data_IF_936871504843
#
_entry.id   IF_936871504843
#
_cell.length_a   1.000
_cell.length_b   1.000
_cell.length_c   1.000
_cell.angle_alpha   90.00
_cell.angle_beta   90.00
_cell.angle_gamma   90.00
#
_symmetry.space_group_name_H-M   'P 1'
#
loop_
_entity.id
_entity.type
_entity.pdbx_description
1 polymer ?
#
# COMPACT_ATOMS: atom_id res chain seq x y z
N UNK A 1 20.29 -15.94 12.12
CA UNK A 1 19.50 -16.54 12.18
C UNK A 1 18.89 -17.03 11.93
N UNK A 2 19.24 -17.74 10.81
CA UNK A 2 18.72 -19.08 10.53
C UNK A 2 19.82 -19.57 9.29
N UNK A 3 19.14 -21.23 8.22
CA UNK A 3 19.78 -21.17 7.01
C UNK A 3 19.15 -20.40 6.15
N UNK A 4 20.11 -20.24 4.61
CA UNK A 4 19.04 -19.54 3.51
C UNK A 4 17.96 -19.29 3.32
N UNK A 5 17.07 -20.82 3.38
CA UNK A 5 15.81 -20.01 2.95
C UNK A 5 14.55 -19.25 3.84
N UNK A 6 14.38 -18.57 3.40
CA UNK A 6 13.48 -17.23 4.00
C UNK A 6 12.92 -17.60 4.92
N UNK A 7 11.86 -18.41 4.78
CA UNK A 7 10.82 -18.98 5.61
C UNK A 7 11.49 -19.64 7.00
N UNK A 8 13.04 -20.07 7.17
CA UNK A 8 13.76 -20.64 8.20
C UNK A 8 14.43 -19.73 8.88
N UNK A 9 14.56 -18.22 8.00
CA UNK A 9 15.47 -17.26 8.67
C UNK A 9 14.57 -16.10 9.27
N UNK A 10 14.80 -14.78 7.81
CA UNK A 10 14.15 -13.57 7.61
C UNK A 10 12.44 -13.62 7.98
N UNK A 11 11.70 -13.96 7.49
CA UNK A 11 10.46 -14.44 7.51
C UNK A 11 9.89 -15.14 9.25
N UNK A 12 11.02 -16.06 9.65
CA UNK A 12 10.72 -16.53 10.76
C UNK A 12 11.05 -15.84 12.52
N UNK A 13 9.69 -15.08 12.60
CA UNK A 13 9.41 -14.27 13.57
C UNK A 13 10.27 -14.77 14.80
N UNK A 14 9.42 -15.78 15.41
CA UNK A 14 9.89 -16.29 16.50
C UNK A 14 11.80 -16.68 16.92
N UNK A 15 11.96 -16.93 15.80
CA UNK A 15 13.84 -16.78 15.81
C UNK A 15 14.39 -15.36 15.62
N UNK A 16 13.59 -14.47 15.31
CA UNK A 16 14.54 -13.02 15.17
C UNK A 16 14.21 -12.42 16.42
N UNK A 17 12.98 -12.76 17.16
CA UNK A 17 12.61 -12.38 18.49
C UNK A 17 13.92 -12.94 19.49
N UNK A 18 13.90 -14.19 19.18
CA UNK A 18 14.78 -15.14 20.28
C UNK A 18 16.30 -14.19 20.04
N UNK A 19 16.83 -13.85 18.71
CA UNK A 19 18.35 -13.43 18.60
C UNK A 19 18.08 -11.93 19.29
N UNK A 20 17.27 -11.21 18.53
CA UNK A 20 16.85 -9.74 19.50
C UNK A 20 17.30 -10.25 21.16
N UNK A 21 16.34 -10.72 22.29
CA UNK A 21 16.80 -11.26 23.11
C UNK A 21 17.74 -11.33 23.55
N UNK A 22 18.25 -12.17 23.12
CA UNK A 22 19.46 -13.02 23.35
C UNK A 22 20.79 -12.31 22.85
N UNK A 23 20.83 -11.00 22.17
CA UNK A 23 21.65 -9.89 22.22
C UNK A 23 21.21 -8.65 23.19
N UNK A 24 19.70 -8.35 23.91
CA UNK A 24 19.78 -7.33 24.51
C UNK A 24 19.26 -6.01 24.05
N UNK A 25 18.66 -6.75 22.72
CA UNK A 25 18.22 -5.23 21.46
C UNK A 25 17.16 -4.70 21.94
N UNK A 26 17.30 -3.24 21.84
CA UNK A 26 16.17 -2.41 22.59
C UNK A 26 15.09 -2.57 21.61
N UNK A 27 15.39 -2.34 20.11
CA UNK A 27 14.75 -2.03 19.22
C UNK A 27 15.17 -2.74 17.73
N UNK A 28 14.40 -3.46 16.67
CA UNK A 28 14.31 -3.94 15.66
C UNK A 28 13.60 -2.87 14.51
N UNK A 29 14.74 -2.45 13.59
CA UNK A 29 14.43 -2.00 12.20
C UNK A 29 14.42 -3.44 11.36
N UNK A 30 13.16 -3.49 10.97
CA UNK A 30 12.82 -4.88 10.19
C UNK A 30 13.52 -4.58 8.70
N UNK A 31 13.53 -3.48 8.50
CA UNK A 31 14.80 -3.23 6.33
C UNK A 31 13.47 -2.97 5.92
N UNK A 32 13.72 -3.84 4.88
CA UNK A 32 12.27 -3.08 3.46
C UNK A 32 12.16 -5.05 2.95
N UNK A 33 11.26 -4.87 2.97
CA UNK A 33 10.62 -6.45 2.38
C UNK A 33 10.31 -7.49 3.91
N UNK A 34 10.36 -8.70 3.41
CA UNK A 34 10.34 -9.67 4.52
C UNK A 34 9.14 -9.15 5.46
N UNK A 35 9.34 -9.37 7.04
CA UNK A 35 8.53 -8.51 7.87
C UNK A 35 8.37 -7.15 8.05
N UNK A 36 8.85 -6.45 7.21
CA UNK A 36 8.42 -4.57 7.47
C UNK A 36 7.29 -4.10 7.56
N UNK A 37 6.53 -5.21 6.95
CA UNK A 37 5.53 -4.57 6.81
C UNK A 37 3.78 -5.83 7.47
N UNK A 38 4.80 -6.91 8.45
CA UNK A 38 3.85 -7.54 8.77
C UNK A 38 3.54 -7.41 10.39
N UNK A 39 2.36 -7.00 10.38
CA UNK A 39 1.39 -6.47 11.68
C UNK A 39 1.59 -7.77 12.80
N UNK A 40 1.55 -8.77 12.64
CA UNK A 40 2.09 -10.42 13.66
C UNK A 40 3.45 -9.91 14.31
N UNK A 41 4.29 -9.78 13.52
CA UNK A 41 5.82 -9.75 13.51
C UNK A 41 5.98 -8.22 14.59
N UNK A 42 5.35 -6.95 14.26
CA UNK A 42 5.10 -5.38 15.07
C UNK A 42 4.19 -5.86 15.99
N UNK A 43 3.72 -6.76 16.46
CA UNK A 43 2.85 -7.17 17.69
C UNK A 43 3.95 -7.96 18.34
N UNK A 44 4.50 -8.82 18.16
CA UNK A 44 5.25 -9.50 18.24
C UNK A 44 6.69 -9.18 19.15
N UNK A 45 6.81 -7.68 18.59
CA UNK A 45 7.75 -7.34 19.04
C UNK A 45 7.31 -6.39 20.51
N UNK A 46 5.84 -5.71 20.65
CA UNK A 46 5.28 -5.63 21.00
C UNK A 46 5.26 -6.04 22.88
N UNK A 47 4.54 -7.36 22.65
CA UNK A 47 4.96 -8.48 23.39
C UNK A 47 6.50 -8.45 24.14
N UNK A 48 6.97 -8.42 23.69
CA UNK A 48 8.78 -8.83 24.23
C UNK A 48 9.24 -6.85 24.49
N UNK A 49 8.66 -6.42 24.52
CA UNK A 49 9.31 -5.02 24.78
C UNK A 49 10.14 -4.53 24.32
N UNK A 50 10.33 -4.57 22.93
CA UNK A 50 11.25 -4.60 21.79
C UNK A 50 10.52 -3.62 21.02
N UNK A 51 11.18 -2.63 20.90
CA UNK A 51 11.00 -1.53 20.09
C UNK A 51 10.68 -1.72 18.68
N UNK A 52 9.27 -1.69 17.76
CA UNK A 52 9.20 -1.80 16.60
C UNK A 52 9.81 -0.47 15.77
N UNK A 53 10.84 -0.42 14.83
CA UNK A 53 11.02 0.71 14.11
C UNK A 53 10.01 1.25 12.76
N UNK A 54 8.95 1.55 13.14
CA UNK A 54 7.72 1.45 11.90
C UNK A 54 6.91 1.76 12.73
N UNK A 55 5.24 1.67 11.64
CA UNK A 55 4.34 1.55 11.91
C UNK A 55 3.67 0.70 12.89
N UNK A 56 2.51 1.06 13.58
CA UNK A 56 1.76 0.22 14.73
C UNK A 56 1.14 -1.10 13.94
N UNK A 57 0.75 -2.04 14.80
CA UNK A 57 0.18 -3.21 13.98
C UNK A 57 -1.01 -2.61 13.24
N UNK A 58 -1.87 -2.28 13.91
CA UNK A 58 -3.40 -1.38 13.82
C UNK A 58 -3.11 -0.96 12.52
N UNK A 59 -1.85 0.22 12.36
CA UNK A 59 -2.07 0.61 11.49
C UNK A 59 -1.46 0.33 9.71
N UNK A 60 -0.95 -1.28 9.87
CA UNK A 60 -0.52 -2.35 9.16
C UNK A 60 -1.33 -2.56 8.47
N UNK A 61 -2.48 -3.20 9.54
CA UNK A 61 -3.63 -4.16 9.32
C UNK A 61 -4.70 -3.19 8.93
N UNK A 62 -4.81 -2.13 9.13
CA UNK A 62 -5.79 -0.81 8.28
C UNK A 62 -5.40 -0.58 6.86
N UNK A 63 -4.06 -0.36 6.75
CA UNK A 63 -3.37 -0.34 5.04
C UNK A 63 -3.00 -1.62 3.97
N UNK A 64 -3.20 -2.59 5.07
CA UNK A 64 -3.37 -3.98 4.34
C UNK A 64 -4.48 -4.48 3.71
N UNK A 65 -5.77 -4.12 4.14
CA UNK A 65 -6.46 -3.86 3.05
C UNK A 65 -6.81 -2.38 2.28
N UNK A 66 -6.85 -2.82 0.92
CA UNK A 66 -7.05 -1.52 -0.12
C UNK A 66 -8.30 -0.96 0.18
N UNK A 67 -9.14 -1.69 0.27
CA UNK A 67 -10.84 -1.22 0.21
C UNK A 67 -10.64 -0.16 1.69
N UNK A 68 -10.14 -0.82 2.62
CA UNK A 68 -10.38 0.13 4.33
C UNK A 68 -9.76 0.93 4.02
N UNK A 69 -7.91 0.69 3.51
CA UNK A 69 -7.71 2.11 3.39
C UNK A 69 -8.45 3.12 2.47
N UNK A 70 -8.98 3.13 1.43
CA UNK A 70 -9.18 3.88 0.66
C UNK A 70 -10.60 4.63 1.57
N UNK A 71 -11.07 3.80 2.18
CA UNK A 71 -12.51 4.22 2.89
C UNK A 71 -11.72 5.38 4.07
N UNK A 72 -10.85 5.55 4.42
CA UNK A 72 -10.28 5.96 5.67
C UNK A 72 -9.64 7.18 5.24
N UNK A 73 -9.00 7.14 3.85
CA UNK A 73 -8.56 8.32 3.40
C UNK A 73 -9.85 9.36 2.37
N UNK A 74 -10.65 8.45 2.40
CA UNK A 74 -12.33 9.32 1.74
C UNK A 74 -12.79 10.12 2.82
N UNK A 75 -13.07 9.36 4.14
CA UNK A 75 -13.54 9.80 5.24
C UNK A 75 -12.47 10.98 6.07
N UNK A 76 -11.09 11.54 6.02
CA UNK A 76 -10.14 11.71 6.15
C UNK A 76 -9.94 12.94 5.17
N UNK A 77 -11.12 13.25 4.04
CA UNK A 77 -10.91 14.28 3.03
C UNK A 77 -9.51 13.93 2.09
N UNK A 78 -9.39 12.92 2.18
CA UNK A 78 -8.12 12.76 1.09
C UNK A 78 -8.55 12.53 -0.31
N UNK A 79 -7.92 12.65 -1.22
CA UNK A 79 -8.94 12.51 -2.89
C UNK A 79 -7.98 11.09 -2.64
N UNK A 80 -8.88 10.17 -3.45
CA UNK A 80 -8.72 9.01 -3.71
C UNK A 80 -8.78 8.70 -5.43
N UNK A 81 -8.02 7.99 -6.27
CA UNK A 81 -8.32 7.62 -7.69
C UNK A 81 -10.11 6.98 -7.65
N UNK A 82 -10.81 7.52 -8.15
CA UNK A 82 -12.02 6.85 -8.72
C UNK A 82 -12.56 5.43 -8.61
N UNK A 83 -13.12 5.23 -8.20
CA UNK A 83 -13.31 3.37 -8.06
C UNK A 83 -14.49 2.84 -6.60
N UNK A 84 -13.83 1.74 -6.71
CA UNK A 84 -15.48 0.87 -5.80
C UNK A 84 -14.82 0.92 -4.28
N UNK A 85 -16.30 0.91 -3.85
CA UNK A 85 -15.82 0.79 -1.87
C UNK A 85 -15.68 -0.41 -1.67
N UNK A 86 -16.41 -1.29 -2.24
CA UNK A 86 -16.45 -2.50 -1.92
C UNK A 86 -15.75 -3.56 -2.88
N UNK A 87 -15.56 -5.17 -2.66
CA UNK A 87 -15.49 -6.14 -3.21
C UNK A 87 -16.20 -6.55 -4.14
N UNK A 88 -16.04 -6.80 -5.59
CA UNK A 88 -16.99 -7.17 -6.52
C UNK A 88 -17.57 -8.29 -6.33
N UNK A 89 -18.99 -8.37 -6.45
CA UNK A 89 -19.44 -9.60 -6.34
C UNK A 89 -20.06 -10.65 -7.58
N UNK A 90 -20.39 -10.44 -8.31
CA UNK A 90 -20.53 -10.83 -9.59
C UNK A 90 -19.81 -9.87 -11.29
N UNK A 91 -20.13 -10.49 -12.21
CA UNK A 91 -19.52 -9.83 -13.64
C UNK A 91 -20.15 -9.26 -13.45
N UNK A 92 -21.62 -8.99 -13.12
CA UNK A 92 -22.91 -7.89 -14.06
C UNK A 92 -22.65 -6.63 -13.29
N UNK A 93 -22.21 -7.02 -11.81
CA UNK A 93 -21.75 -5.71 -10.79
C UNK A 93 -20.91 -4.72 -11.95
N UNK A 94 -19.51 -6.12 -12.22
CA UNK A 94 -18.37 -5.71 -12.48
C UNK A 94 -18.59 -4.66 -14.13
N UNK A 95 -19.26 -5.25 -14.76
CA UNK A 95 -19.99 -4.27 -16.03
C UNK A 95 -20.51 -3.01 -15.52
N UNK A 96 -21.62 -3.14 -14.91
CA UNK A 96 -22.25 -1.96 -14.40
C UNK A 96 -21.53 -0.58 -13.63
N UNK A 97 -20.37 -1.00 -12.80
CA UNK A 97 -19.59 -0.44 -12.19
C UNK A 97 -18.58 0.52 -12.89
N UNK A 98 -17.95 -0.78 -13.89
CA UNK A 98 -16.86 -0.26 -14.86
C UNK A 98 -17.87 1.01 -15.93
N UNK A 99 -19.13 0.97 -16.50
CA UNK A 99 -19.94 1.71 -17.44
C UNK A 99 -19.75 2.85 -16.27
N UNK A 100 -20.70 3.31 -14.88
CA UNK A 100 -20.12 3.97 -14.15
C UNK A 100 -19.08 4.93 -13.88
N UNK A 101 -17.57 4.17 -13.66
CA UNK A 101 -16.43 4.70 -13.74
C UNK A 101 -16.19 5.17 -14.36
N UNK A 102 -16.40 4.80 -15.90
CA UNK A 102 -15.77 5.15 -17.25
C UNK A 102 -14.55 4.24 -17.61
N UNK A 103 -14.14 3.50 -19.10
CA UNK A 103 -13.06 3.27 -19.47
C UNK A 103 -11.99 4.12 -19.97
N UNK A 104 -11.13 3.69 -19.85
CA UNK A 104 -10.77 2.71 -19.15
C UNK A 104 -10.52 2.68 -17.79
N UNK A 105 -10.40 1.28 -17.31
CA UNK A 105 -10.72 1.04 -15.67
C UNK A 105 -9.40 0.03 -15.77
N UNK A 106 -9.26 -0.26 -14.12
CA UNK A 106 -8.22 -1.28 -13.59
C UNK A 106 -8.71 -2.12 -12.85
N UNK A 107 -8.65 -3.74 -12.94
CA UNK A 107 -9.39 -4.58 -11.96
C UNK A 107 -8.13 -5.07 -11.25
N UNK A 108 -8.07 -4.94 -10.03
CA UNK A 108 -6.81 -5.29 -9.06
C UNK A 108 -7.88 -5.87 -7.87
N UNK A 109 -6.96 -6.97 -7.66
CA UNK A 109 -6.67 -8.12 -6.09
C UNK A 109 -6.90 -7.04 -5.18
N UNK A 110 -7.92 -7.44 -3.71
CA UNK A 110 -8.09 -6.82 -3.00
C UNK A 110 -6.77 -6.42 -2.03
N UNK A 111 -6.53 -8.14 -2.01
CA UNK A 111 -4.84 -8.24 -1.20
C UNK A 111 -3.63 -8.49 -2.10
N UNK A 112 -2.68 -8.08 -2.24
CA UNK A 112 -1.03 -8.38 -2.38
C UNK A 112 -1.29 -7.34 -3.01
N UNK A 113 0.20 -7.74 -3.68
CA UNK A 113 0.69 -6.07 -4.69
C UNK A 113 1.61 -6.72 -5.45
N UNK A 114 2.31 -5.79 -5.98
CA UNK A 114 3.29 -5.86 -6.95
C UNK A 114 2.76 -6.41 -8.67
N UNK A 115 1.54 -5.95 -8.87
CA UNK A 115 1.10 -6.24 -10.27
C UNK A 115 0.45 -7.25 -10.20
N UNK A 116 0.26 -8.21 -9.77
CA UNK A 116 -0.43 -9.69 -9.79
C UNK A 116 -1.84 -9.28 -9.59
N UNK A 117 -2.61 -10.20 -10.01
CA UNK A 117 -4.18 -9.95 -10.43
C UNK A 117 -4.69 -8.96 -10.68
N UNK A 118 -4.03 -7.75 -11.50
CA UNK A 118 -4.39 -6.43 -11.76
C UNK A 118 -4.51 -6.72 -13.54
N UNK A 119 -5.86 -6.20 -14.67
CA UNK A 119 -6.49 -6.45 -15.29
C UNK A 119 -6.92 -5.14 -16.06
N UNK A 120 -6.41 -4.23 -16.84
CA UNK A 120 -7.07 -3.11 -17.88
C UNK A 120 -7.64 -3.51 -18.21
N UNK A 121 -8.65 -2.94 -18.83
CA UNK A 121 -10.20 -3.01 -19.48
C UNK A 121 -10.70 -1.62 -20.15
N UNK A 122 -10.56 -1.98 -21.43
CA UNK A 122 -10.96 -1.01 -22.04
C UNK A 122 -12.41 -1.06 -22.53
N UNK A 123 -13.25 -2.13 -22.39
CA UNK A 123 -14.64 -1.87 -22.72
C UNK A 123 -15.13 -2.90 -21.88
N UNK A 124 -16.62 -3.10 -22.44
CA UNK A 124 -17.89 -3.89 -21.88
C UNK A 124 -17.61 -5.50 -21.96
N UNK A 125 -16.76 -5.58 -23.27
CA UNK A 125 -16.75 -7.09 -23.75
C UNK A 125 -15.81 -7.58 -22.74
N UNK A 126 -14.82 -7.03 -22.60
CA UNK A 126 -13.17 -7.86 -21.90
C UNK A 126 -13.41 -7.68 -20.30
N UNK A 127 -14.64 -7.50 -19.80
CA UNK A 127 -15.20 -7.55 -18.37
C UNK A 127 -15.28 -8.62 -17.70
N UNK A 128 -15.67 -9.86 -18.46
CA UNK A 128 -16.01 -10.99 -17.89
C UNK A 128 -14.63 -12.19 -18.03
N UNK A 129 -13.80 -11.90 -18.44
CA UNK A 129 -12.72 -12.41 -18.92
C UNK A 129 -11.36 -11.84 -17.38
N UNK A 130 -11.28 -10.91 -18.02
CA UNK A 130 -10.62 -9.73 -17.01
C UNK A 130 -11.19 -10.43 -15.39
N UNK A 131 -12.35 -10.24 -15.00
CA UNK A 131 -12.96 -10.81 -13.93
C UNK A 131 -12.26 -12.14 -13.56
N UNK A 132 -12.94 -12.92 -13.83
CA UNK A 132 -12.75 -14.47 -14.00
C UNK A 132 -11.04 -14.51 -13.79
N UNK A 133 -10.11 -14.22 -14.66
CA UNK A 133 -9.03 -14.36 -14.10
C UNK A 133 -7.92 -13.51 -13.39
N UNK A 134 -8.85 -12.25 -13.12
CA UNK A 134 -7.98 -12.18 -12.08
C UNK A 134 -8.43 -12.53 -10.53
N UNK A 135 -9.45 -12.73 -10.50
CA UNK A 135 -9.86 -14.04 -9.18
C UNK A 135 -9.26 -15.27 -9.23
N UNK A 136 -8.84 -15.67 -9.96
CA UNK A 136 -8.25 -17.16 -10.56
C UNK A 136 -6.72 -16.76 -10.14
N UNK A 137 -5.74 -15.82 -10.39
CA UNK A 137 -4.69 -15.46 -9.93
C UNK A 137 -4.60 -14.90 -8.63
N UNK A 138 -5.52 -13.93 -8.57
CA UNK A 138 -5.68 -13.70 -7.20
C UNK A 138 -5.49 -14.54 -6.11
N UNK A 139 -6.92 -15.78 -6.12
CA UNK A 139 -6.65 -16.98 -5.04
C UNK A 139 -5.31 -17.94 -4.99
N UNK A 140 -4.97 -17.92 -6.34
CA UNK A 140 -3.92 -18.75 -6.19
C UNK A 140 -2.27 -18.26 -6.04
N UNK A 141 -2.43 -16.75 -5.89
CA UNK A 141 -1.24 -15.93 -5.35
C UNK A 141 -1.33 -15.55 -3.91
N UNK A 142 -2.11 -15.22 -2.92
CA UNK A 142 -2.28 -14.52 -2.21
C UNK A 142 -3.77 -15.51 -1.11
N UNK A 143 -4.53 -16.15 -1.91
CA UNK A 143 -5.36 -17.29 -1.12
C UNK A 143 -6.44 -16.63 -1.02
N UNK A 144 -7.04 -15.38 -1.83
CA UNK A 144 -8.10 -14.59 -1.24
C UNK A 144 -8.56 -14.08 -3.05
N UNK A 145 -9.77 -14.41 -3.41
CA UNK A 145 -10.25 -13.95 -4.60
C UNK A 145 -10.96 -12.62 -4.91
N UNK A 146 -11.16 -11.69 -4.04
CA UNK A 146 -11.39 -10.70 -3.79
C UNK A 146 -10.71 -9.88 -4.86
N UNK A 147 -11.81 -9.10 -5.31
CA UNK A 147 -11.40 -7.92 -6.60
C UNK A 147 -12.43 -6.67 -6.44
N UNK A 148 -11.33 -5.64 -6.57
CA UNK A 148 -12.30 -4.05 -6.59
C UNK A 148 -12.27 -3.36 -8.24
N UNK A 149 -12.45 -2.59 -8.16
CA UNK A 149 -12.21 -1.22 -9.70
C UNK A 149 -11.71 0.02 -9.19
N UNK A 150 -11.02 0.84 -10.06
CA UNK A 150 -10.70 1.81 -10.24
C UNK A 150 -10.68 2.01 -11.29
N UNK A 151 -10.63 3.62 -11.61
CA UNK A 151 -10.64 4.21 -13.13
C UNK A 151 -8.59 4.35 -13.32
N UNK A 152 -8.49 3.81 -14.26
CA UNK A 152 -7.06 3.76 -14.72
C UNK A 152 -6.68 5.30 -14.85
N UNK A 153 -5.51 5.62 -14.98
CA UNK A 153 -5.47 7.19 -14.76
C UNK A 153 -4.30 7.10 -15.77
N UNK A 154 -4.40 7.38 -16.97
CA UNK A 154 -3.81 7.51 -18.53
C UNK A 154 -2.21 8.29 -18.02
N UNK A 155 -1.34 7.90 -18.73
CA UNK A 155 0.45 8.92 -18.60
C UNK A 155 0.21 9.23 -17.10
N UNK A 156 0.17 8.39 -15.81
CA UNK A 156 0.13 9.70 -14.39
C UNK A 156 1.44 9.82 -14.27
N UNK A 157 1.50 10.90 -13.69
CA UNK A 157 2.88 11.21 -12.81
C UNK A 157 2.80 10.43 -11.23
N UNK A 158 3.77 9.81 -11.03
CA UNK A 158 3.89 9.17 -9.75
C UNK A 158 4.61 9.68 -9.05
N UNK A 159 3.77 10.46 -8.14
CA UNK A 159 4.86 11.47 -7.01
C UNK A 159 4.24 10.86 -5.65
N UNK A 160 5.50 10.62 -4.93
CA UNK A 160 5.70 10.22 -3.11
C UNK A 160 6.05 11.34 -2.68
N UNK A 161 5.14 11.35 -1.55
CA UNK A 161 5.35 12.43 -0.27
C UNK A 161 6.17 11.49 0.99
N UNK A 162 7.47 11.46 1.29
CA UNK A 162 8.26 11.36 2.62
C UNK A 162 6.79 11.69 4.08
N UNK A 163 6.67 11.22 4.38
CA UNK A 163 6.24 11.44 5.53
C UNK A 163 6.96 10.89 7.10
N UNK A 164 7.12 11.48 8.00
CA UNK A 164 7.90 11.12 9.49
C UNK A 164 6.40 11.54 10.57
N UNK A 165 6.49 10.59 11.22
CA UNK A 165 5.62 10.73 12.24
C UNK A 165 6.19 10.01 13.76
N UNK A 166 5.84 10.84 14.79
CA UNK A 166 5.84 10.40 16.50
C UNK A 166 4.45 9.87 16.92
N UNK A 167 4.90 9.06 18.32
CA UNK A 167 4.13 8.40 18.79
C UNK A 167 3.43 9.53 19.64
N UNK A 168 3.35 10.93 19.36
CA UNK A 168 2.66 12.10 20.07
C UNK A 168 1.72 12.30 19.36
N UNK A 169 1.48 12.07 17.82
CA UNK A 169 0.40 12.51 17.37
C UNK A 169 1.25 13.37 16.43
N UNK A 170 2.39 13.83 16.24
CA UNK A 170 2.75 14.89 15.49
C UNK A 170 3.23 14.30 14.50
N UNK A 171 2.73 14.96 12.77
CA UNK A 171 3.12 14.45 11.40
C UNK A 171 4.02 15.52 10.80
N UNK A 172 5.20 15.47 10.48
CA UNK A 172 4.97 16.32 8.92
C UNK A 172 5.70 15.09 7.86
N UNK A 173 5.84 16.35 6.38
CA UNK A 173 6.08 15.78 5.61
C UNK A 173 7.67 16.81 5.22
N UNK A 174 8.49 15.56 4.38
CA UNK A 174 10.23 16.22 3.70
C UNK A 174 9.86 16.05 2.42
N UNK A 175 8.57 16.94 2.06
CA UNK A 175 8.47 17.03 0.48
C UNK A 175 8.58 15.41 -0.63
N UNK A 176 8.37 15.68 -1.74
CA UNK A 176 7.95 14.84 -3.02
C UNK A 176 9.36 14.19 -3.61
N UNK A 177 8.84 12.84 -3.66
CA UNK A 177 9.68 12.39 -5.05
C UNK A 177 9.32 12.37 -5.96
N UNK A 178 10.03 12.70 -7.39
CA UNK A 178 9.10 12.34 -8.71
C UNK A 178 9.65 10.59 -9.07
N UNK A 179 8.70 9.72 -9.23
CA UNK A 179 9.33 8.36 -9.42
C UNK A 179 8.32 7.37 -10.43
N UNK A 180 7.88 8.78 -11.67
CA UNK A 180 7.32 8.38 -12.77
C UNK A 180 7.92 6.83 -13.83
N UNK A 181 9.39 6.84 -13.70
CA UNK A 181 10.06 6.30 -14.56
C UNK A 181 9.93 4.92 -14.10
N UNK A 182 9.70 3.98 -14.60
CA UNK A 182 9.13 2.78 -14.09
C UNK A 182 9.60 1.53 -15.01
N UNK A 183 9.98 0.49 -14.54
CA UNK A 183 9.96 -0.76 -15.59
C UNK A 183 8.73 -1.61 -14.57
N UNK A 184 7.40 -2.04 -15.80
CA UNK A 184 6.90 -2.72 -14.86
C UNK A 184 6.52 -2.68 -13.44
N UNK A 185 6.18 -1.39 -13.22
CA UNK A 185 5.58 -0.57 -11.87
C UNK A 185 6.62 -0.80 -10.51
N UNK A 186 8.09 -1.35 -11.54
CA UNK A 186 9.30 -0.81 -10.39
C UNK A 186 10.03 0.30 -11.03
N UNK A 187 10.08 1.02 -9.72
CA UNK A 187 10.45 3.01 -9.76
C UNK A 187 12.24 2.02 -9.94
N UNK A 188 12.58 3.32 -11.36
CA UNK A 188 13.70 2.97 -11.85
C UNK A 188 14.59 4.02 -11.20
N UNK A 189 13.96 5.35 -11.52
CA UNK A 189 14.70 6.64 -11.11
C UNK A 189 14.04 6.76 -10.64
N UNK A 190 14.24 7.76 -9.40
CA UNK A 190 13.63 8.75 -8.18
C UNK A 190 14.57 10.05 -8.29
N UNK A 191 13.72 11.16 -8.36
CA UNK A 191 14.58 12.66 -8.18
C UNK A 191 13.63 13.53 -7.14
N UNK A 192 14.65 14.87 -7.15
CA UNK A 192 13.76 15.42 -6.18
C UNK A 192 14.52 16.76 -5.91
N UNK A 193 13.52 17.60 -6.31
CA UNK A 193 12.08 17.97 -6.39
C UNK A 193 11.92 17.88 -7.66
N UNK A 194 10.54 17.27 -7.48
CA UNK A 194 9.55 17.06 -9.19
C UNK A 194 9.49 18.48 -9.66
N UNK A 195 9.95 18.11 -11.14
CA UNK A 195 9.66 19.36 -12.32
C UNK A 195 8.52 19.59 -12.35
N UNK A 196 7.23 18.89 -11.94
CA UNK A 196 6.00 18.98 -12.54
C UNK A 196 5.14 19.95 -11.39
N UNK A 197 6.01 19.28 -10.04
CA UNK A 197 5.28 19.72 -8.84
C UNK A 197 5.30 21.06 -8.84
N UNK A 198 4.01 21.92 -8.84
CA UNK A 198 4.32 23.39 -8.62
C UNK A 198 4.46 23.78 -6.88
N UNK A 199 5.07 24.83 -6.33
CA UNK A 199 4.85 24.79 -4.89
C UNK A 199 3.36 25.05 -4.63
N UNK A 200 2.65 25.35 -5.24
CA UNK A 200 0.80 25.29 -4.70
C UNK A 200 0.93 24.22 -4.46
N UNK A 201 0.53 23.44 -5.51
CA UNK A 201 0.42 21.74 -5.97
C UNK A 201 1.51 20.76 -4.89
N UNK A 202 2.70 21.36 -4.38
CA UNK A 202 3.57 20.57 -3.26
C UNK A 202 2.97 20.77 -2.09
N UNK A 203 2.66 21.98 -1.72
CA UNK A 203 1.60 22.50 -0.23
C UNK A 203 0.35 21.60 -0.42
N UNK A 204 -0.51 21.24 -1.26
CA UNK A 204 -1.53 20.76 -0.96
C UNK A 204 -1.43 19.37 -0.74
N UNK A 205 -0.83 18.66 -1.92
CA UNK A 205 -0.40 17.27 -1.40
C UNK A 205 0.34 16.95 -0.29
N UNK A 206 1.07 17.43 0.11
CA UNK A 206 1.69 17.81 1.58
C UNK A 206 0.88 17.77 2.51
N UNK A 207 0.15 18.92 2.33
CA UNK A 207 -1.56 18.51 3.06
C UNK A 207 -1.49 17.28 3.68
N UNK A 208 -2.26 16.73 2.08
CA UNK A 208 -3.15 15.64 2.18
C UNK A 208 -2.24 14.36 2.46
N UNK A 209 -1.19 14.38 2.33
CA UNK A 209 -0.14 13.26 3.09
C UNK A 209 -0.18 13.55 4.56
N UNK A 210 0.00 14.09 4.91
CA UNK A 210 0.26 14.15 6.56
C UNK A 210 -1.57 14.33 6.98
N UNK A 211 -2.40 14.34 6.23
CA UNK A 211 -3.69 14.22 6.75
C UNK A 211 -3.70 12.46 6.77
N UNK A 212 -4.01 12.07 5.64
CA UNK A 212 -3.56 10.32 5.17
C UNK A 212 -3.17 9.76 6.28
N UNK A 213 -1.87 9.85 6.73
CA UNK A 213 -0.90 9.62 7.88
C UNK A 213 -1.46 9.54 8.92
N UNK A 214 -2.07 10.97 9.46
CA UNK A 214 -2.77 10.98 10.44
C UNK A 214 -4.52 10.49 10.79
N UNK A 215 -4.99 10.00 9.77
CA UNK A 215 -6.46 9.64 9.77
C UNK A 215 -5.59 7.66 10.23
N UNK A 216 -4.51 7.31 9.87
CA UNK A 216 -4.41 6.39 10.32
C UNK A 216 -3.48 5.78 11.66
N UNK A 217 -3.11 7.21 12.44
CA UNK A 217 -2.28 6.93 13.41
C UNK A 217 -0.36 6.48 12.59
N UNK A 218 -0.19 7.12 11.83
CA UNK A 218 1.13 6.48 11.41
C UNK A 218 2.35 7.29 12.19
N UNK A 219 2.96 6.13 12.68
CA UNK A 219 4.56 5.98 13.45
C UNK A 219 5.55 5.91 12.35
N UNK A 220 6.61 6.41 12.44
CA UNK A 220 7.87 6.04 11.71
C UNK A 220 7.86 6.78 10.70
N UNK A 221 8.93 6.58 9.52
CA UNK A 221 9.14 6.84 8.37
C UNK A 221 8.18 6.09 7.51
N UNK A 222 7.13 7.10 6.52
CA UNK A 222 6.45 5.98 5.21
C UNK A 222 6.19 6.94 4.45
N UNK A 223 5.78 6.35 3.31
CA UNK A 223 5.59 6.90 1.90
C UNK A 223 3.73 7.10 1.68
N UNK A 224 3.30 8.38 1.66
CA UNK A 224 2.01 8.21 0.46
C UNK A 224 2.20 8.56 -1.17
N UNK A 225 1.80 7.85 -1.79
CA UNK A 225 1.27 7.87 -3.10
C UNK A 225 0.60 8.86 -3.76
N UNK A 226 0.98 9.47 -5.09
CA UNK A 226 -0.08 9.93 -5.67
C UNK A 226 0.33 9.65 -6.73
N UNK A 227 -1.32 9.63 -7.90
CA UNK A 227 -0.97 9.34 -9.53
C UNK A 227 -1.91 10.63 -10.13
#
# INVERSE_FOLDING_TARGET
VGPAASKESYLNIEKIIEVAKANHADAIHPGYGFLSENAAFARRCQEEGIIFIGPNPETMEAMGDKISARIKMIEAGVPVVPGTQENLKSVEEAVELCNKIGYPVMLKASMGGGGKGMRLIHSAEEVEEAYTTAKSESLSSFGDDTVYLEKFVEEPHHIEFQILGDKHGNVIHLCERECSVQRRNQKIVEETPSVFVTPELRKDMGEKAVAAAKAVNYIGAGTIEFL
#
